data_IF_638551773966
#
_entry.id   IF_638551773966
#
_cell.length_a   1.000
_cell.length_b   1.000
_cell.length_c   1.000
_cell.angle_alpha   90.00
_cell.angle_beta   90.00
_cell.angle_gamma   90.00
#
_symmetry.space_group_name_H-M   'P 1'
#
loop_
_entity.id
_entity.type
_entity.pdbx_description
1 polymer ?
#
# COMPACT_ATOMS: atom_id res chain seq x y z
N UNK A 1 11.12 15.76 -8.97
CA UNK A 1 10.40 16.34 -8.30
C UNK A 1 9.06 17.01 -8.26
N UNK A 2 8.45 17.60 -9.02
CA UNK A 2 7.38 18.46 -9.45
C UNK A 2 6.08 17.31 -9.27
N UNK A 3 6.43 16.52 -9.15
CA UNK A 3 4.81 15.48 -10.18
C UNK A 3 4.56 14.60 -8.32
N UNK A 4 5.19 14.58 -7.50
CA UNK A 4 4.96 14.19 -6.18
C UNK A 4 4.22 15.24 -5.53
N UNK A 5 4.71 16.27 -5.74
CA UNK A 5 3.80 17.71 -4.62
C UNK A 5 2.62 17.52 -4.92
N UNK A 6 2.14 17.38 -6.63
CA UNK A 6 0.78 17.48 -7.04
C UNK A 6 0.22 16.34 -6.40
N UNK A 7 0.61 15.32 -6.59
CA UNK A 7 -0.42 14.07 -6.08
C UNK A 7 -0.59 14.26 -4.37
N UNK A 8 0.51 14.23 -3.91
CA UNK A 8 0.25 14.79 -2.16
C UNK A 8 -0.96 16.00 -1.77
N UNK A 9 -0.97 17.19 -2.88
CA UNK A 9 -2.13 17.93 -2.55
C UNK A 9 -3.55 17.25 -2.76
N UNK A 10 -3.92 16.41 -3.20
CA UNK A 10 -5.03 15.61 -3.86
C UNK A 10 -5.36 15.16 -2.58
N UNK A 11 -4.49 14.18 -1.89
CA UNK A 11 -4.54 13.81 -0.38
C UNK A 11 -4.81 14.40 0.20
N UNK A 12 -4.46 15.36 0.56
CA UNK A 12 -4.50 16.64 1.89
C UNK A 12 -6.27 17.32 1.55
N UNK A 13 -5.96 17.37 0.09
CA UNK A 13 -7.33 18.14 -0.10
C UNK A 13 -8.84 16.80 -0.11
N UNK A 14 -8.59 15.71 0.36
CA UNK A 14 -9.81 14.65 0.53
C UNK A 14 -9.82 14.25 -0.45
N UNK A 15 -9.36 14.59 -2.19
CA UNK A 15 -9.91 13.91 -3.59
C UNK A 15 -9.21 12.51 -3.62
N UNK A 16 -8.84 12.37 -2.94
CA UNK A 16 -8.17 10.70 -2.94
C UNK A 16 -7.75 10.30 -1.64
N UNK A 17 -8.11 9.09 -1.22
CA UNK A 17 -7.93 8.34 -0.18
C UNK A 17 -6.59 6.80 -0.80
N UNK A 18 -5.74 7.13 -0.45
CA UNK A 18 -4.39 6.05 -1.11
C UNK A 18 -4.74 4.80 -0.08
N UNK A 19 -5.55 5.12 0.80
CA UNK A 19 -5.76 3.71 1.83
C UNK A 19 -6.48 2.49 1.19
N UNK A 20 -7.27 2.87 0.29
CA UNK A 20 -8.66 1.98 0.29
C UNK A 20 -7.96 0.78 -1.13
N UNK A 21 -7.36 1.48 -1.78
CA UNK A 21 -6.56 -0.27 -2.92
C UNK A 21 -5.35 -0.83 -1.46
N UNK A 22 -5.00 -1.08 0.08
CA UNK A 22 -4.47 -1.75 0.80
C UNK A 22 -5.00 -2.17 1.26
N UNK A 23 -5.02 -3.94 1.00
CA UNK A 23 -5.66 -5.27 1.28
C UNK A 23 -4.71 -5.58 2.62
N UNK A 24 -3.68 -5.54 3.00
CA UNK A 24 -2.64 -6.18 3.90
C UNK A 24 -1.93 -5.12 4.62
N UNK A 25 -1.82 -4.94 6.00
CA UNK A 25 -0.68 -4.04 6.55
C UNK A 25 -0.09 -5.49 7.18
N UNK A 26 0.82 -5.73 7.30
CA UNK A 26 1.69 -6.64 7.85
C UNK A 26 3.51 -6.11 8.39
N UNK A 27 3.77 -6.46 9.79
CA UNK A 27 5.22 -6.72 9.85
C UNK A 27 6.02 -7.18 9.31
N UNK A 28 7.47 -6.90 9.43
CA UNK A 28 8.76 -6.76 8.49
C UNK A 28 8.79 -8.34 8.21
N UNK A 29 8.63 -9.17 9.10
CA UNK A 29 9.22 -10.93 9.35
C UNK A 29 8.22 -11.56 8.50
N UNK A 30 6.88 -10.61 7.78
CA UNK A 30 6.10 -11.65 6.87
C UNK A 30 6.18 -11.17 5.15
N UNK A 31 7.36 -10.08 5.41
CA UNK A 31 7.64 -9.69 3.99
C UNK A 31 7.75 -10.53 3.02
N UNK A 32 8.34 -11.60 3.05
CA UNK A 32 8.66 -13.29 2.71
C UNK A 32 7.24 -13.56 1.61
N UNK A 33 6.52 -13.73 2.71
CA UNK A 33 5.21 -14.57 2.74
C UNK A 33 4.64 -13.71 1.51
N UNK A 34 4.25 -12.05 2.19
CA UNK A 34 3.07 -11.61 1.53
C UNK A 34 3.61 -11.44 0.04
N UNK A 35 4.94 -11.20 -0.03
CA UNK A 35 5.64 -11.20 -1.32
C UNK A 35 5.25 -12.33 -2.32
N UNK A 36 4.64 -13.78 -1.60
CA UNK A 36 4.24 -14.68 -2.72
C UNK A 36 2.64 -14.66 -2.64
N UNK A 37 1.71 -14.16 -1.96
CA UNK A 37 0.72 -13.67 -2.04
C UNK A 37 0.58 -13.02 -2.99
N UNK A 38 1.25 -11.72 -3.26
CA UNK A 38 1.04 -10.78 -4.26
C UNK A 38 1.20 -11.49 -5.75
N UNK A 39 2.36 -12.15 -5.64
CA UNK A 39 2.55 -13.33 -6.72
C UNK A 39 1.44 -13.82 -7.64
N UNK A 40 1.19 -14.91 -6.16
CA UNK A 40 -0.13 -15.16 -6.68
C UNK A 40 -1.35 -15.05 -7.35
N UNK A 41 -1.43 -13.75 -7.22
CA UNK A 41 -2.33 -12.79 -7.75
C UNK A 41 -3.61 -13.08 -7.15
N UNK A 42 -4.11 -13.34 -6.02
CA UNK A 42 -5.40 -13.70 -5.63
C UNK A 42 -6.20 -12.53 -5.43
N UNK A 43 -7.29 -12.92 -5.81
CA UNK A 43 -8.31 -11.42 -6.57
C UNK A 43 -8.42 -10.51 -4.80
N UNK A 44 -8.40 -11.00 -3.89
CA UNK A 44 -7.67 -10.18 -2.73
C UNK A 44 -6.69 -8.89 -2.44
N UNK A 45 -6.08 -9.55 -3.37
CA UNK A 45 -4.46 -8.99 -2.85
C UNK A 45 -3.66 -7.91 -3.71
N UNK A 46 -4.67 -6.60 -3.21
CA UNK A 46 -4.00 -5.51 -4.26
C UNK A 46 -2.87 -4.66 -4.26
N UNK A 47 -2.97 -4.33 -2.71
CA UNK A 47 -1.53 -3.85 -2.31
C UNK A 47 -1.39 -4.29 -1.00
N UNK A 48 0.32 -4.58 -0.88
CA UNK A 48 0.63 -4.96 0.48
C UNK A 48 1.06 -3.39 1.27
N UNK A 49 1.63 -3.30 2.42
CA UNK A 49 2.12 -2.13 3.05
C UNK A 49 2.64 -2.87 3.92
N UNK A 50 4.25 -2.52 4.43
CA UNK A 50 4.66 -3.09 5.55
C UNK A 50 5.17 -1.71 6.81
N UNK A 51 4.26 -2.49 7.94
CA UNK A 51 4.60 -1.52 8.90
C UNK A 51 6.07 -1.97 10.23
N UNK A 52 6.77 -1.40 9.79
CA UNK A 52 8.46 -1.89 10.24
C UNK A 52 8.38 -1.93 12.11
N UNK A 53 6.82 -0.86 12.73
CA UNK A 53 6.78 -0.57 13.95
C UNK A 53 5.31 -1.35 15.11
N UNK A 54 5.08 -2.30 13.51
CA UNK A 54 3.94 -3.02 14.25
C UNK A 54 3.92 -4.11 15.11
#
# INVERSE_FOLDING_TARGET
METLQTKIQLIVDGKIDPSFPITYRIVLEEGLDACKTFRGKTDVCVKVVIQPQG
#
